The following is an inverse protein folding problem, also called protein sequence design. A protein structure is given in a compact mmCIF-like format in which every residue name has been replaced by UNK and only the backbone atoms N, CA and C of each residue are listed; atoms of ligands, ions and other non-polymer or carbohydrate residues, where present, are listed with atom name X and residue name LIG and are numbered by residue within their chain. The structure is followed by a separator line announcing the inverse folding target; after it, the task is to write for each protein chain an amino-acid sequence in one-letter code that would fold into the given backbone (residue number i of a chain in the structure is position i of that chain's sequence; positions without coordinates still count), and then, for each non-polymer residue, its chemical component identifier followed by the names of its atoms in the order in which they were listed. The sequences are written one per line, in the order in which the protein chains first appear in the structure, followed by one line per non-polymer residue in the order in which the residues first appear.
data_IF_925126663924
#
_entry.id   IF_925126663924
#
_cell.length_a   1.000
_cell.length_b   1.000
_cell.length_c   1.000
_cell.angle_alpha   90.00
_cell.angle_beta   90.00
_cell.angle_gamma   90.00
#
_symmetry.space_group_name_H-M   'P 1'
#
loop_
_entity.id
_entity.type
_entity.pdbx_description
1 polymer ?
#
# COMPACT_ATOMS: atom_id res chain seq x y z
N UNK A 1 -27.37 -11.60 3.26
CA UNK A 1 -26.72 -10.69 2.30
C UNK A 1 -26.01 -11.11 1.79
N UNK A 2 -26.75 -11.73 0.14
CA UNK A 2 -25.96 -11.78 -1.01
C UNK A 2 -24.64 -10.69 -1.48
N UNK A 3 -23.22 -11.37 -0.47
CA UNK A 3 -21.84 -10.43 -0.74
C UNK A 3 -21.63 -10.66 -1.78
N UNK A 4 -21.77 -11.64 -2.77
CA UNK A 4 -21.21 -11.82 -4.05
C UNK A 4 -21.92 -11.24 -5.01
N UNK A 5 -23.36 -11.28 -5.17
CA UNK A 5 -24.20 -10.36 -5.97
C UNK A 5 -24.29 -9.16 -5.65
N UNK A 6 -23.91 -8.75 -4.57
CA UNK A 6 -23.64 -7.18 -4.51
C UNK A 6 -22.65 -6.55 -4.97
N UNK A 7 -21.37 -7.32 -4.73
CA UNK A 7 -20.26 -6.94 -5.27
C UNK A 7 -19.80 -6.98 -7.26
N UNK A 8 -20.77 -7.90 -7.48
CA UNK A 8 -21.00 -7.72 -8.74
C UNK A 8 -21.32 -6.94 -9.92
N UNK A 9 -21.98 -5.77 -8.87
CA UNK A 9 -22.49 -4.63 -9.16
C UNK A 9 -22.21 -3.77 -9.57
N UNK A 10 -22.47 -2.26 -9.94
CA UNK A 10 -21.74 -0.87 -9.69
C UNK A 10 -22.31 -0.59 -8.59
N UNK A 11 -21.73 -0.18 -7.72
CA UNK A 11 -22.16 -0.08 -6.31
C UNK A 11 -21.13 1.85 -6.26
N UNK A 12 -21.51 1.86 -5.01
CA UNK A 12 -20.95 3.30 -4.61
C UNK A 12 -20.55 3.26 -2.80
N UNK A 13 -19.85 4.66 -2.99
CA UNK A 13 -18.99 4.56 -1.10
C UNK A 13 -20.31 3.94 -0.28
N UNK A 14 -21.55 4.49 -0.02
CA UNK A 14 -22.11 4.37 1.08
C UNK A 14 -22.23 2.78 0.95
N UNK A 15 -22.30 1.77 0.05
CA UNK A 15 -22.50 0.64 -0.06
C UNK A 15 -20.90 -0.13 0.10
N UNK A 16 -19.80 0.50 -0.55
CA UNK A 16 -18.69 0.22 0.41
C UNK A 16 -18.37 -0.18 1.58
N UNK A 17 -18.61 1.05 2.33
CA UNK A 17 -18.70 1.02 3.66
C UNK A 17 -19.65 0.37 4.47
N UNK A 18 -20.81 0.04 3.82
CA UNK A 18 -21.34 -0.32 4.46
C UNK A 18 -21.59 -2.15 4.59
N UNK A 19 -19.92 -2.26 3.51
CA UNK A 19 -19.67 -4.13 2.94
C UNK A 19 -18.46 -4.02 3.95
N UNK A 20 -17.85 -2.86 4.51
CA UNK A 20 -16.55 -2.79 5.15
C UNK A 20 -16.90 -2.78 6.96
N UNK A 21 -18.25 -2.53 7.33
CA UNK A 21 -19.19 -2.51 8.52
C UNK A 21 -19.62 -4.25 8.41
N UNK A 22 -19.92 -4.65 7.48
CA UNK A 22 -20.04 -5.89 7.69
C UNK A 22 -19.10 -6.83 8.00
N UNK A 23 -17.87 -7.16 6.92
CA UNK A 23 -16.47 -7.81 7.13
C UNK A 23 -16.28 -7.12 8.82
N UNK A 24 -15.71 -6.30 9.13
CA UNK A 24 -15.03 -5.60 10.36
C UNK A 24 -15.49 -6.09 11.23
N UNK A 25 -14.25 -7.06 12.27
CA UNK A 25 -14.29 -7.72 13.20
C UNK A 25 -14.41 -9.40 13.03
N UNK A 26 -14.71 -10.01 11.86
CA UNK A 26 -15.02 -10.95 11.00
C UNK A 26 -13.75 -11.44 10.21
N UNK A 27 -12.72 -12.22 10.88
CA UNK A 27 -12.12 -12.92 9.97
C UNK A 27 -12.20 -13.70 8.78
N UNK A 28 -13.59 -14.23 9.27
CA UNK A 28 -14.52 -15.04 8.20
C UNK A 28 -14.62 -14.44 6.85
N UNK A 29 -15.39 -12.78 7.14
CA UNK A 29 -16.15 -12.40 6.08
C UNK A 29 -14.83 -11.58 5.98
N UNK A 30 -13.76 -11.16 6.42
CA UNK A 30 -12.61 -10.59 5.48
C UNK A 30 -11.65 -11.57 4.29
N UNK A 31 -11.94 -12.78 5.03
CA UNK A 31 -11.58 -13.79 3.91
C UNK A 31 -12.45 -14.07 2.82
N UNK A 32 -13.65 -13.62 2.77
CA UNK A 32 -14.54 -13.76 1.97
C UNK A 32 -14.42 -12.96 0.98
N UNK A 33 -14.08 -11.85 1.20
CA UNK A 33 -13.98 -10.14 0.61
C UNK A 33 -12.41 -10.35 -0.03
N UNK A 34 -11.55 -11.23 0.29
CA UNK A 34 -10.21 -11.91 -0.19
C UNK A 34 -10.72 -12.72 -1.52
N UNK A 35 -11.65 -13.71 -0.97
CA UNK A 35 -11.67 -14.75 -2.00
C UNK A 35 -11.95 -13.95 -3.31
N UNK A 36 -13.19 -12.55 -2.88
CA UNK A 36 -13.85 -11.83 -4.19
C UNK A 36 -13.07 -11.23 -4.79
N UNK A 37 -11.87 -11.03 -3.88
CA UNK A 37 -10.83 -10.28 -4.77
C UNK A 37 -10.17 -10.96 -5.96
N UNK A 38 -9.99 -12.27 -5.20
CA UNK A 38 -9.24 -13.44 -6.51
C UNK A 38 -10.34 -13.28 -7.65
N UNK A 39 -11.52 -13.06 -7.76
CA UNK A 39 -12.57 -13.65 -8.71
C UNK A 39 -11.84 -12.68 -9.93
N UNK A 40 -12.06 -14.10 -10.94
CA UNK A 40 -11.84 -13.86 -12.36
C UNK A 40 -12.91 -12.32 -13.02
N UNK A 41 -14.51 -12.28 -12.45
CA UNK A 41 -14.94 -11.04 -12.49
C UNK A 41 -14.10 -9.85 -11.87
N UNK A 42 -14.03 -8.99 -12.77
CA UNK A 42 -13.21 -7.63 -12.19
C UNK A 42 -13.88 -6.85 -11.51
N UNK A 43 -15.50 -6.41 -11.95
CA UNK A 43 -16.48 -5.82 -11.19
C UNK A 43 -16.53 -6.52 -9.65
N UNK A 44 -16.56 -7.64 -9.21
CA UNK A 44 -16.43 -8.46 -7.96
C UNK A 44 -15.09 -8.42 -7.44
N UNK A 45 -13.95 -8.45 -8.11
CA UNK A 45 -12.41 -8.42 -7.54
C UNK A 45 -12.09 -6.88 -7.52
N UNK A 46 -12.81 -5.91 -8.42
CA UNK A 46 -12.48 -3.85 -7.71
C UNK A 46 -12.85 -3.67 -6.82
N UNK A 47 -14.33 -3.76 -6.65
CA UNK A 47 -15.38 -3.65 -5.77
C UNK A 47 -14.94 -4.63 -4.20
N UNK A 48 -14.37 -5.81 -3.94
CA UNK A 48 -14.44 -6.34 -2.98
C UNK A 48 -12.80 -5.81 -2.61
N UNK A 49 -11.73 -5.22 -3.45
CA UNK A 49 -10.33 -4.89 -2.87
C UNK A 49 -11.15 -3.31 -2.75
N UNK A 50 -12.00 -2.62 -3.03
CA UNK A 50 -12.36 -1.57 -2.58
C UNK A 50 -12.90 -1.40 -1.72
N UNK A 51 -13.78 -1.94 -1.21
CA UNK A 51 -14.16 -2.94 0.20
C UNK A 51 -13.09 -2.85 1.47
N UNK A 52 -12.07 -3.58 0.80
CA UNK A 52 -11.04 -3.91 1.78
C UNK A 52 -10.63 -2.74 2.20
N UNK A 53 -10.22 -1.18 1.47
CA UNK A 53 -9.36 -0.11 1.44
C UNK A 53 -9.77 0.70 3.14
N UNK A 54 -11.77 0.11 2.96
CA UNK A 54 -12.24 1.28 4.17
C UNK A 54 -12.56 0.24 5.14
N UNK A 55 -11.35 -1.39 5.71
CA UNK A 55 -11.55 -1.64 7.15
C UNK A 55 -11.12 -0.92 7.80
N UNK A 56 -11.59 -0.87 8.86
CA UNK A 56 -10.56 0.02 10.22
C UNK A 56 -9.15 -0.69 10.90
N UNK A 57 -8.84 0.07 11.39
CA UNK A 57 -7.18 -0.07 12.02
C UNK A 57 -7.28 -1.63 13.16
N UNK A 58 -8.62 -1.51 13.78
CA UNK A 58 -8.86 -2.69 13.90
C UNK A 58 -9.02 -3.82 13.18
N UNK A 59 -9.07 -4.12 12.15
CA UNK A 59 -8.59 -5.00 11.24
C UNK A 59 -7.24 -5.75 10.43
N UNK A 60 -6.14 -4.88 10.81
CA UNK A 60 -4.80 -4.05 10.50
C UNK A 60 -4.29 -5.95 10.29
N UNK A 61 -4.20 -6.50 11.88
CA UNK A 61 -3.39 -7.89 11.62
C UNK A 61 -4.37 -8.80 10.85
N UNK A 62 -5.33 -8.75 10.61
CA UNK A 62 -6.34 -9.25 9.46
C UNK A 62 -5.29 -9.24 7.94
N UNK A 63 -5.05 -8.00 7.85
CA UNK A 63 -4.75 -7.59 6.22
C UNK A 63 -3.12 -8.31 6.44
N UNK A 64 -2.41 -7.64 7.28
CA UNK A 64 -1.52 -8.10 7.69
C UNK A 64 -1.03 -9.34 6.76
N UNK A 65 -1.56 -10.77 7.42
CA UNK A 65 -1.75 -12.19 7.05
C UNK A 65 -1.89 -12.78 6.12
N UNK A 66 -2.21 -11.24 4.92
CA UNK A 66 -2.88 -11.59 3.67
C UNK A 66 -1.90 -11.13 2.87
N UNK A 67 -0.52 -10.29 3.22
CA UNK A 67 0.47 -9.51 2.69
C UNK A 67 0.78 -10.15 1.61
N UNK A 68 1.22 -11.46 1.48
CA UNK A 68 2.37 -12.08 0.84
C UNK A 68 0.86 -12.40 -0.51
N UNK A 69 0.21 -12.67 -0.31
CA UNK A 69 -0.74 -13.31 -1.04
C UNK A 69 -1.06 -11.90 -2.13
N UNK A 70 -1.62 -10.52 -1.53
CA UNK A 70 -1.59 -9.69 -2.03
C UNK A 70 -0.14 -8.72 -2.74
N UNK A 71 0.68 -9.38 -2.23
CA UNK A 71 1.56 -8.86 -3.07
C UNK A 71 2.03 -9.57 -4.51
N UNK A 72 1.63 -10.77 -4.42
CA UNK A 72 1.41 -11.76 -5.25
C UNK A 72 0.75 -11.71 -6.42
N UNK A 73 -0.34 -10.92 -5.58
CA UNK A 73 -1.95 -10.60 -7.00
C UNK A 73 -0.79 -8.69 -7.37
N UNK A 74 -0.51 -8.23 -6.80
CA UNK A 74 0.06 -6.96 -7.41
C UNK A 74 0.89 -7.30 -8.08
N UNK A 75 2.13 -7.86 -8.28
CA UNK A 75 3.27 -8.07 -8.88
C UNK A 75 2.84 -8.89 -10.68
N UNK A 76 1.66 -9.73 -10.62
CA UNK A 76 1.11 -10.15 -11.59
C UNK A 76 -0.01 -9.52 -12.44
N UNK A 77 -0.82 -8.23 -11.88
CA UNK A 77 -1.84 -7.64 -11.77
C UNK A 77 -1.28 -6.58 -13.52
N UNK A 78 -2.60 -7.05 -14.14
CA UNK A 78 -2.34 -5.45 -15.36
C UNK A 78 -3.43 -4.54 -15.07
N UNK A 79 -4.31 -5.00 -14.29
CA UNK A 79 -5.39 -3.67 -14.06
C UNK A 79 -4.95 -3.18 -13.15
N UNK A 80 -4.86 -1.68 -13.84
CA UNK A 80 -4.40 -0.27 -12.92
C UNK A 80 -5.25 -0.30 -11.86
N UNK A 81 -6.52 -0.05 -12.09
CA UNK A 81 -7.67 -0.04 -10.98
C UNK A 81 -7.46 -0.61 -9.63
N UNK A 82 -7.07 -2.29 -9.73
CA UNK A 82 -6.70 -3.12 -9.03
C UNK A 82 -5.55 -3.12 -8.82
N UNK A 83 -4.45 -2.43 -9.11
CA UNK A 83 -3.10 -2.07 -8.96
C UNK A 83 -3.11 -1.28 -7.37
N UNK A 84 -3.80 -0.06 -7.83
CA UNK A 84 -4.10 1.05 -6.61
C UNK A 84 -4.22 0.63 -5.99
N UNK A 85 -5.29 0.15 -5.77
CA UNK A 85 -6.46 -0.61 -4.40
C UNK A 85 -5.22 -1.42 -3.43
N UNK A 86 -4.78 -2.45 -4.17
CA UNK A 86 -3.56 -3.31 -3.23
C UNK A 86 -2.73 -2.39 -2.89
N UNK A 87 -1.96 -1.59 -3.88
CA UNK A 87 -0.77 -0.58 -3.09
C UNK A 87 -1.66 0.20 -1.84
N UNK A 88 -2.87 0.51 -2.48
CA UNK A 88 -3.62 1.30 -1.04
C UNK A 88 -3.53 0.40 0.21
N UNK A 89 -3.87 -1.02 0.11
CA UNK A 89 -3.66 -2.07 1.09
C UNK A 89 -2.23 -1.88 1.62
N UNK A 90 -1.39 -2.31 0.75
CA UNK A 90 -0.18 -2.61 1.17
C UNK A 90 0.43 -1.52 1.97
N UNK A 91 0.62 -0.51 1.53
CA UNK A 91 1.45 0.73 1.69
C UNK A 91 0.76 1.60 3.57
N UNK A 92 -0.44 0.64 3.67
CA UNK A 92 -0.60 0.97 5.14
C UNK A 92 -0.33 -0.08 6.35
N UNK A 93 0.17 -1.17 5.91
CA UNK A 93 0.55 -2.50 6.51
C UNK A 93 1.84 -1.79 7.48
N UNK A 94 2.29 -2.40 8.33
CA UNK A 94 3.47 -2.43 8.88
C UNK A 94 4.20 -3.70 8.42
N UNK A 95 5.57 -3.05 8.44
CA UNK A 95 6.61 -4.69 8.03
C UNK A 95 8.06 -4.76 8.75
N UNK A 96 8.06 -5.75 9.28
CA UNK A 96 9.01 -6.40 10.14
C UNK A 96 10.07 -6.19 9.51
N UNK A 97 11.15 -5.84 10.33
CA UNK A 97 12.57 -5.94 9.68
C UNK A 97 12.94 -6.89 8.98
N UNK A 98 12.84 -8.29 9.81
CA UNK A 98 13.12 -9.70 9.72
C UNK A 98 12.38 -10.38 8.32
N UNK A 99 11.05 -9.76 8.29
CA UNK A 99 9.98 -10.40 7.38
C UNK A 99 9.96 -9.74 6.10
N UNK A 100 10.78 -8.57 5.37
CA UNK A 100 10.36 -8.24 4.26
C UNK A 100 10.71 -8.97 3.00
N UNK A 101 9.88 -8.50 2.21
CA UNK A 101 9.69 -9.22 0.15
C UNK A 101 10.54 -8.15 -0.10
N UNK A 102 11.77 -8.58 -0.47
CA UNK A 102 12.33 -7.66 -1.86
C UNK A 102 11.78 -7.40 -2.60
N UNK A 103 11.11 -8.55 -3.27
CA UNK A 103 10.37 -7.84 -5.00
C UNK A 103 9.24 -7.16 -4.93
N UNK A 104 8.69 -7.30 -3.97
CA UNK A 104 7.85 -5.92 -3.82
C UNK A 104 8.73 -4.53 -3.76
N UNK A 105 9.41 -5.02 -2.82
CA UNK A 105 10.38 -3.39 -2.47
C UNK A 105 11.24 -2.63 -3.73
N UNK A 106 11.50 -3.98 -4.94
CA UNK A 106 12.05 -3.73 -5.96
C UNK A 106 10.76 -3.43 -7.21
N UNK A 107 9.33 -3.80 -7.01
CA UNK A 107 8.16 -3.14 -7.36
C UNK A 107 8.27 -1.59 -7.07
N UNK A 108 8.38 -1.43 -5.99
CA UNK A 108 7.54 0.05 -5.51
C UNK A 108 9.14 0.85 -6.02
N UNK A 109 10.36 0.77 -6.07
CA UNK A 109 11.44 1.67 -6.20
C UNK A 109 11.36 1.65 -7.71
N UNK A 110 11.10 0.35 -8.82
CA UNK A 110 10.94 0.96 -10.17
C UNK A 110 9.80 2.03 -10.72
N UNK A 111 8.57 1.82 -9.46
CA UNK A 111 7.13 2.91 -9.82
C UNK A 111 7.54 4.25 -9.38
N UNK A 112 8.64 4.40 -8.65
CA UNK A 112 8.51 5.56 -8.09
C UNK A 112 8.44 6.98 -9.02
N UNK A 113 9.94 6.68 -10.03
CA UNK A 113 10.10 7.21 -11.45
C UNK A 113 9.15 7.27 -12.14
N UNK A 114 8.81 6.04 -12.71
CA UNK A 114 7.83 5.94 -14.11
C UNK A 114 7.22 6.97 -14.45
N UNK A 115 7.12 7.86 -15.24
CA UNK A 115 6.04 9.16 -15.53
C UNK A 115 5.03 8.00 -16.59
N UNK A 116 5.26 6.83 -16.92
CA UNK A 116 4.00 6.37 -17.33
C UNK A 116 3.07 5.50 -16.02
N UNK A 117 3.68 5.73 -15.41
CA UNK A 117 2.40 5.10 -13.96
C UNK A 117 1.21 6.24 -13.58
N UNK A 118 -0.06 6.03 -13.25
CA UNK A 118 -0.76 7.24 -12.68
C UNK A 118 -0.14 7.43 -11.13
N UNK A 119 -0.13 8.81 -11.10
CA UNK A 119 0.06 9.57 -10.05
C UNK A 119 0.27 8.52 -8.51
N UNK A 120 -1.32 8.05 -8.04
CA UNK A 120 -1.65 7.20 -7.21
C UNK A 120 -0.95 6.16 -7.02
N UNK A 121 -0.35 5.08 -8.24
CA UNK A 121 0.48 4.06 -7.75
C UNK A 121 2.25 4.67 -7.29
N UNK A 122 2.63 5.66 -8.33
CA UNK A 122 3.74 6.46 -7.85
C UNK A 122 3.34 6.92 -6.57
N UNK A 123 2.62 7.72 -5.83
CA UNK A 123 2.68 7.95 -4.36
C UNK A 123 2.54 6.85 -3.33
N UNK A 124 1.73 5.60 -3.55
CA UNK A 124 1.54 4.24 -3.09
C UNK A 124 3.35 3.90 -2.93
N UNK A 125 3.72 3.74 -3.67
CA UNK A 125 4.77 3.19 -4.10
C UNK A 125 5.87 4.02 -2.96
N UNK A 126 5.80 5.48 -3.10
CA UNK A 126 6.93 6.01 -2.30
C UNK A 126 6.71 5.83 -0.47
N UNK A 127 5.23 5.50 -0.22
CA UNK A 127 5.53 4.96 1.24
C UNK A 127 4.93 3.90 1.15
N UNK A 128 4.66 3.04 0.14
CA UNK A 128 5.15 1.42 1.01
C UNK A 128 6.79 1.40 1.09
N UNK A 129 7.51 1.99 -0.14
CA UNK A 129 8.87 1.67 -0.04
C UNK A 129 9.64 1.90 1.38
N UNK A 130 9.17 3.63 1.77
CA UNK A 130 9.35 4.24 3.09
C UNK A 130 9.24 3.04 4.19
N UNK A 131 8.34 2.49 4.19
CA UNK A 131 7.50 1.52 5.17
C UNK A 131 8.59 0.41 5.54
N UNK A 132 8.98 0.18 4.03
CA UNK A 132 10.26 -0.92 4.32
C UNK A 132 11.64 -0.57 4.39
N UNK A 133 12.19 0.59 4.06
CA UNK A 133 13.07 1.09 4.03
C UNK A 133 13.44 1.50 5.54
N UNK A 134 12.61 2.16 6.18
CA UNK A 134 13.05 2.79 7.37
C UNK A 134 13.51 1.48 8.65
N UNK A 135 13.55 0.44 8.61
CA UNK A 135 14.21 -0.56 9.12
C UNK A 135 15.91 -0.53 8.98
N UNK A 136 16.20 0.04 7.83
CA UNK A 136 17.39 -0.29 6.97
C UNK A 136 18.16 0.91 5.97
N UNK A 137 19.29 1.59 7.33
CA UNK A 137 20.15 2.75 6.63
C UNK A 137 20.23 2.77 5.18
N UNK A 138 20.31 2.00 4.51
CA UNK A 138 21.25 1.74 3.14
C UNK A 138 20.28 1.69 2.25
N UNK A 139 19.14 1.26 2.62
CA UNK A 139 17.80 1.19 2.11
C UNK A 139 16.79 2.09 2.14
N UNK A 140 17.25 3.37 3.06
CA UNK A 140 16.81 4.71 3.17
C UNK A 140 17.66 5.03 2.31
N UNK A 141 18.96 4.95 2.34
CA UNK A 141 20.08 6.10 1.43
C UNK A 141 19.10 5.75 -0.12
N UNK A 142 18.87 4.40 -0.74
CA UNK A 142 18.52 4.02 -1.68
C UNK A 142 17.44 4.60 -2.21
N UNK A 143 16.65 4.89 -1.36
CA UNK A 143 14.99 5.40 -1.34
C UNK A 143 15.10 7.38 -1.94
N UNK A 144 16.25 7.39 -1.02
CA UNK A 144 16.20 8.99 -1.16
C UNK A 144 17.08 9.49 -2.37
N UNK A 145 18.17 8.64 -3.09
CA UNK A 145 18.64 8.49 -4.69
C UNK A 145 16.86 8.92 -5.14
N UNK A 146 15.94 7.59 -5.21
CA UNK A 146 14.92 7.58 -6.21
C UNK A 146 13.54 8.74 -5.87
N UNK A 147 14.15 9.76 -4.79
CA UNK A 147 13.16 10.56 -4.44
C UNK A 147 14.08 12.10 -4.53
N UNK A 148 14.89 12.01 -5.46
CA UNK A 148 15.71 12.99 -5.69
C UNK A 148 15.91 13.06 -6.97
N UNK A 149 15.82 12.00 -7.71
CA UNK A 149 15.79 12.11 -9.08
C UNK A 149 14.15 12.15 -9.59
N UNK A 150 13.58 12.11 -8.57
CA UNK A 150 11.70 12.76 -8.98
C UNK A 150 11.85 13.84 -9.22
N UNK A 151 12.86 14.73 -8.71
CA UNK A 151 12.52 16.42 -8.65
C UNK A 151 13.16 16.78 -9.86
N UNK A 152 13.83 16.09 -10.63
CA UNK A 152 14.21 16.32 -12.03
C UNK A 152 12.58 16.14 -13.08
N UNK A 153 11.39 15.80 -12.26
CA UNK A 153 10.51 15.59 -12.92
C UNK A 153 9.34 16.87 -12.99
N UNK A 154 8.24 17.03 -13.71
CA UNK A 154 7.15 17.32 -13.64
C UNK A 154 6.49 16.54 -12.76
N UNK A 155 6.08 17.12 -11.60
CA UNK A 155 5.06 16.91 -10.33
C UNK A 155 3.83 16.92 -10.10
N UNK A 156 2.75 16.14 -10.54
CA UNK A 156 1.86 16.65 -9.88
C UNK A 156 1.81 17.09 -8.60
N UNK A 157 0.59 17.99 -8.15
CA UNK A 157 0.32 18.37 -6.15
C UNK A 157 0.46 17.46 -5.66
N UNK A 158 -0.26 15.84 -6.01
CA UNK A 158 0.07 14.39 -4.90
C UNK A 158 1.37 14.08 -4.64
N UNK A 159 2.29 13.98 -6.31
CA UNK A 159 3.61 13.57 -6.09
C UNK A 159 4.15 14.54 -5.07
N UNK A 160 4.13 15.98 -5.55
CA UNK A 160 5.04 16.90 -4.55
C UNK A 160 4.65 16.67 -3.00
N UNK A 161 3.52 16.87 -2.65
CA UNK A 161 3.14 15.93 -1.40
C UNK A 161 3.43 15.25 -0.68
N UNK A 162 3.55 13.91 -1.30
CA UNK A 162 4.16 12.69 -1.57
C UNK A 162 5.79 12.63 -0.70
N UNK A 163 6.10 13.46 -1.58
CA UNK A 163 7.30 13.60 -2.04
C UNK A 163 8.15 14.26 -0.69
N UNK A 164 7.52 15.25 -0.43
CA UNK A 164 7.73 16.32 1.02
C UNK A 164 7.55 15.57 2.27
N UNK A 165 6.20 14.77 2.24
CA UNK A 165 5.80 14.14 3.66
C UNK A 165 7.14 12.81 4.02
N UNK A 166 7.45 12.15 2.74
CA UNK A 166 8.09 11.20 3.09
C UNK A 166 9.67 11.74 2.95
N UNK A 167 10.36 12.53 2.67
CA UNK A 167 11.45 13.59 3.39
C UNK A 167 11.51 13.84 4.85
N UNK A 168 10.78 14.30 4.77
CA UNK A 168 10.21 14.66 6.35
C UNK A 168 10.33 13.64 7.32
N UNK A 169 10.14 12.57 6.87
CA UNK A 169 9.76 11.12 7.74
C UNK A 169 11.44 10.64 7.94
N UNK A 170 11.99 10.89 6.93
CA UNK A 170 12.87 10.15 7.12
C UNK A 170 14.42 11.06 7.39
N UNK A 171 13.80 12.54 7.91
CA UNK A 171 15.16 13.50 8.36
C UNK A 171 14.05 13.09 9.40
N UNK A 172 13.56 13.13 9.95
CA UNK A 172 12.85 12.47 11.58
C UNK A 172 13.44 11.51 12.50
N UNK A 173 13.70 10.57 11.11
CA UNK A 173 14.17 8.94 11.27
C UNK A 173 15.71 9.20 11.89
N UNK A 174 16.34 10.15 10.82
CA UNK A 174 17.67 10.21 10.94
C UNK A 174 17.70 11.16 12.53
N UNK A 175 17.21 11.69 12.61
CA UNK A 175 17.07 12.44 13.85
C UNK A 175 16.61 11.91 15.00
N UNK A 176 16.34 10.30 14.95
CA UNK A 176 15.96 9.29 16.46
C UNK A 176 17.51 8.63 16.41
N UNK A 177 17.83 8.51 15.51
CA UNK A 177 18.67 7.32 15.51
C UNK A 177 19.99 8.39 16.00
N UNK A 178 20.55 9.55 15.75
CA UNK A 178 21.66 10.34 16.19
C UNK A 178 21.33 9.84 17.73
N UNK A 179 20.40 10.60 18.35
CA UNK A 179 19.65 10.69 19.78
C UNK A 179 20.15 9.38 20.28
N UNK A 180 19.60 8.30 19.51
CA UNK A 180 19.83 7.08 20.41
C UNK A 180 21.59 6.72 20.42
N UNK A 181 21.89 6.59 19.58
CA UNK A 181 23.72 7.12 19.45
C UNK A 181 24.44 7.52 20.52
N UNK A 182 24.08 9.05 20.76
CA UNK A 182 24.60 9.54 21.92
C UNK A 182 24.33 9.71 23.09
N UNK A 183 22.94 8.71 23.68
CA UNK A 183 22.82 8.26 24.99
C UNK A 183 23.71 6.95 24.82
N UNK A 184 24.51 6.39 24.11
CA UNK A 184 25.40 4.93 24.40
C UNK A 184 26.86 5.17 24.04
N UNK A 185 26.84 6.99 24.18
CA UNK A 185 28.34 7.11 24.08
C UNK A 185 28.63 8.03 25.18
#
# INVERSE_FOLDING_TARGET
MNVEELLSKRIHIPQIKRMALWASGSRENIATLWSLALSECRMTSVNALWTMTHLPATDAECLESMRNEMIDMLLSETDTGKKRLLLQLLRNQEYDADDIRTDFLDFCMSKINSECEPYAIRCFSIYAAYRICQHFPELIAELEEHLDMMQCQTLSPGLKSALRQTKTKIAKLADSRDKCRKIWT
#
